data_IF_525508923892
#
_entry.id   IF_525508923892
#
_cell.length_a   1.000
_cell.length_b   1.000
_cell.length_c   1.000
_cell.angle_alpha   90.00
_cell.angle_beta   90.00
_cell.angle_gamma   90.00
#
_symmetry.space_group_name_H-M   'P 1'
#
loop_
_entity.id
_entity.type
_entity.pdbx_description
1 polymer ?
#
# COMPACT_ATOMS: atom_id res chain seq x y z
N UNK A 1 1.82 13.90 11.94
CA UNK A 1 1.36 12.39 11.31
C UNK A 1 0.80 12.72 9.98
N UNK A 2 1.05 12.44 8.92
CA UNK A 2 1.18 12.94 7.62
C UNK A 2 0.61 11.10 6.62
N UNK A 3 -0.52 11.43 6.64
CA UNK A 3 -1.52 10.23 5.87
C UNK A 3 -1.19 11.43 4.46
N UNK A 4 -1.45 10.44 3.46
CA UNK A 4 -1.11 10.75 1.93
C UNK A 4 -2.66 11.01 1.68
N UNK A 5 -3.35 9.95 1.70
CA UNK A 5 -4.60 9.91 1.31
C UNK A 5 -5.53 8.48 2.57
N UNK A 6 -6.59 9.05 2.81
CA UNK A 6 -7.25 7.53 3.85
C UNK A 6 -8.98 7.39 2.90
N UNK A 7 -9.18 6.40 2.83
CA UNK A 7 -10.46 5.90 2.01
C UNK A 7 -10.66 5.13 3.37
N UNK A 8 -12.34 5.31 3.49
CA UNK A 8 -13.54 4.56 4.15
C UNK A 8 -13.63 4.23 3.45
N UNK A 9 -14.24 2.65 3.44
CA UNK A 9 -15.43 2.14 2.73
C UNK A 9 -15.94 0.63 3.60
N UNK A 10 -17.58 0.54 3.52
CA UNK A 10 -18.14 0.18 4.37
C UNK A 10 -17.06 -0.13 5.89
N UNK A 11 -17.28 0.69 6.79
CA UNK A 11 -16.11 1.00 7.93
C UNK A 11 -14.81 0.09 7.81
N UNK A 12 -14.56 -0.47 6.53
CA UNK A 12 -13.00 -0.48 6.27
C UNK A 12 -11.88 0.54 6.33
N UNK A 13 -11.21 0.78 6.89
CA UNK A 13 -10.42 1.85 6.56
C UNK A 13 -9.14 1.13 5.78
N UNK A 14 -8.57 1.96 4.45
CA UNK A 14 -7.33 1.70 3.78
C UNK A 14 -6.42 3.01 3.49
N UNK A 15 -5.20 2.77 3.88
CA UNK A 15 -4.45 4.23 3.97
C UNK A 15 -3.55 3.85 2.25
N UNK A 16 -3.87 4.97 1.60
CA UNK A 16 -2.88 5.39 0.96
C UNK A 16 -1.39 6.23 0.46
N UNK A 17 -0.08 5.36 0.34
CA UNK A 17 1.06 6.84 0.83
C UNK A 17 1.48 6.30 -0.67
N UNK A 18 2.41 7.77 -1.18
CA UNK A 18 2.72 7.46 -2.45
C UNK A 18 4.53 8.55 -2.17
N UNK A 19 4.80 7.68 -2.80
CA UNK A 19 6.41 7.98 -3.09
C UNK A 19 7.04 7.54 -4.62
N UNK A 20 8.29 8.67 -4.49
CA UNK A 20 8.45 8.36 -5.28
C UNK A 20 10.56 8.24 -5.19
N UNK A 21 10.60 7.80 -3.79
CA UNK A 21 11.92 7.69 -3.11
C UNK A 21 13.10 6.27 -3.88
N UNK A 22 14.05 6.77 -3.02
CA UNK A 22 14.46 4.96 -3.13
C UNK A 22 14.03 4.14 -2.37
N UNK A 23 14.56 2.54 -2.83
CA UNK A 23 14.06 1.61 -2.02
C UNK A 23 14.32 1.21 -0.38
N UNK A 24 14.97 1.75 0.17
CA UNK A 24 15.44 1.65 1.31
C UNK A 24 14.03 2.51 1.86
N UNK A 25 13.98 3.55 1.54
CA UNK A 25 13.03 4.95 2.25
C UNK A 25 11.58 4.43 1.65
N UNK A 26 11.30 3.37 0.80
CA UNK A 26 10.10 2.87 0.10
C UNK A 26 9.44 1.91 1.09
N UNK A 27 10.86 0.82 1.76
CA UNK A 27 10.27 0.06 2.69
C UNK A 27 9.44 0.76 3.91
N UNK A 28 10.44 1.77 4.39
CA UNK A 28 9.63 2.79 5.70
C UNK A 28 8.31 3.21 5.60
N UNK A 29 7.78 3.70 4.07
CA UNK A 29 7.30 4.66 3.52
C UNK A 29 5.92 2.98 3.82
N UNK A 30 6.22 1.76 3.35
CA UNK A 30 5.64 0.70 3.00
C UNK A 30 4.78 0.37 4.82
N UNK A 31 5.56 0.24 5.62
CA UNK A 31 5.59 -0.10 7.01
C UNK A 31 4.54 1.13 7.90
N UNK A 32 5.70 2.23 7.51
CA UNK A 32 4.53 3.02 8.22
C UNK A 32 2.68 3.47 7.50
N UNK A 33 2.73 2.93 6.45
CA UNK A 33 1.26 3.06 5.76
C UNK A 33 0.23 1.52 6.39
N UNK A 34 1.34 0.60 6.59
CA UNK A 34 0.94 -0.79 7.12
C UNK A 34 0.30 -0.24 8.82
N UNK A 35 1.42 -0.16 9.26
CA UNK A 35 1.01 0.47 10.54
C UNK A 35 -0.07 1.26 11.17
N UNK A 36 -0.24 2.75 10.31
CA UNK A 36 -1.18 3.41 10.41
C UNK A 36 -2.78 2.92 9.97
N UNK A 37 -2.58 1.97 8.95
CA UNK A 37 -4.30 1.84 8.80
C UNK A 37 -3.73 0.92 9.51
N UNK A 38 -3.22 -0.30 10.20
CA UNK A 38 -3.40 -1.18 11.59
C UNK A 38 -4.13 -0.04 12.51
N UNK A 39 -3.39 0.91 13.28
CA UNK A 39 -3.91 1.71 14.01
C UNK A 39 -5.20 2.32 13.97
N UNK A 40 -5.81 2.70 13.32
CA UNK A 40 -6.89 3.42 12.44
C UNK A 40 -7.96 2.51 12.56
N UNK A 41 -7.86 1.21 11.69
CA UNK A 41 -9.01 0.23 11.43
C UNK A 41 -8.98 -1.31 12.29
N UNK A 42 -7.61 -1.30 12.93
CA UNK A 42 -7.31 -2.67 13.46
C UNK A 42 -6.87 -3.76 12.06
N UNK A 43 -7.09 -4.95 12.12
CA UNK A 43 -6.89 -6.04 11.80
C UNK A 43 -7.29 -6.04 10.47
N UNK A 44 -8.47 -5.94 10.28
CA UNK A 44 -9.46 -5.85 8.86
C UNK A 44 -8.70 -4.23 7.72
N UNK A 45 -7.98 -3.54 8.37
CA UNK A 45 -7.32 -2.26 7.70
C UNK A 45 -6.51 -2.77 6.62
N UNK A 46 -6.50 -1.92 5.71
CA UNK A 46 -5.85 -2.02 4.02
C UNK A 46 -4.56 -1.12 4.08
N UNK A 47 -3.76 -1.38 3.11
CA UNK A 47 -2.83 -0.58 2.89
C UNK A 47 -2.72 -0.79 1.22
N UNK A 48 -2.26 0.68 0.89
CA UNK A 48 -1.48 0.74 -0.69
C UNK A 48 -0.21 1.70 -0.26
N UNK A 49 0.54 1.44 -1.14
CA UNK A 49 2.16 2.22 -1.49
C UNK A 49 1.94 2.18 -3.40
N UNK A 50 1.89 3.79 -3.28
CA UNK A 50 1.91 4.11 -4.96
C UNK A 50 3.45 4.22 -4.98
N UNK A 51 4.28 4.12 -6.12
CA UNK A 51 5.52 4.18 -6.50
C UNK A 51 6.04 3.95 -7.65
N UNK A 52 7.23 4.51 -8.11
CA UNK A 52 7.73 4.71 -9.61
C UNK A 52 8.58 3.58 -9.61
N UNK A 53 8.70 2.49 -9.24
CA UNK A 53 9.49 1.67 -8.94
C UNK A 53 9.02 0.61 -10.92
N UNK A 54 9.86 0.23 -11.33
CA UNK A 54 9.81 -0.17 -12.55
C UNK A 54 9.49 -1.69 -12.24
N UNK A 55 10.01 -2.33 -11.03
CA UNK A 55 9.85 -3.92 -10.96
C UNK A 55 9.51 -3.68 -9.25
N UNK A 56 7.86 -3.92 -9.03
CA UNK A 56 7.79 -4.27 -7.30
C UNK A 56 7.71 -5.69 -6.91
N UNK A 57 7.86 -6.45 -7.82
CA UNK A 57 7.34 -7.95 -6.95
C UNK A 57 8.58 -8.25 -6.08
N UNK A 58 10.20 -8.05 -6.53
CA UNK A 58 11.24 -8.33 -5.55
C UNK A 58 10.95 -7.39 -4.06
N UNK A 59 10.66 -6.12 -4.11
CA UNK A 59 9.83 -4.93 -3.25
C UNK A 59 8.99 -5.40 -2.02
N UNK A 60 7.67 -6.22 -3.16
CA UNK A 60 6.54 -6.80 -2.43
C UNK A 60 7.20 -8.10 -1.97
N UNK A 61 7.95 -9.06 -2.42
CA UNK A 61 8.52 -10.30 -1.39
C UNK A 61 9.48 -10.28 -0.33
N UNK A 62 10.06 -9.16 -0.46
CA UNK A 62 11.18 -8.15 0.71
C UNK A 62 10.52 -8.09 1.62
N UNK A 63 8.86 -7.48 1.67
CA UNK A 63 8.30 -6.65 2.60
C UNK A 63 7.51 -7.78 3.10
N UNK A 64 6.72 -8.62 2.36
CA UNK A 64 6.42 -10.22 2.35
C UNK A 64 7.04 -10.67 3.90
N UNK A 65 8.32 -11.02 3.62
CA UNK A 65 9.14 -11.61 4.23
C UNK A 65 9.52 -11.01 5.66
N UNK A 66 9.91 -9.69 5.53
CA UNK A 66 9.79 -9.01 7.10
C UNK A 66 8.76 -8.74 7.72
N UNK A 67 7.46 -8.44 7.13
CA UNK A 67 6.17 -8.01 7.65
C UNK A 67 5.48 -9.31 8.28
N UNK A 68 5.13 -10.83 7.77
CA UNK A 68 4.64 -11.93 7.91
C UNK A 68 3.04 -11.91 6.99
N UNK A 69 2.43 -12.27 8.09
CA UNK A 69 1.20 -11.94 7.37
C UNK A 69 0.22 -10.56 7.41
N UNK A 70 1.06 -9.64 7.47
CA UNK A 70 0.73 -7.85 8.00
C UNK A 70 0.92 -7.62 6.25
N UNK A 71 2.31 -8.25 5.63
CA UNK A 71 2.30 -7.93 4.14
C UNK A 71 0.95 -8.53 2.98
N UNK A 72 0.27 -9.81 3.21
CA UNK A 72 -1.21 -9.25 2.66
C UNK A 72 -2.10 -8.20 2.80
N UNK A 73 -1.90 -7.10 3.26
CA UNK A 73 -2.95 -6.26 3.68
C UNK A 73 -2.13 -4.78 2.80
N UNK A 74 -1.06 -5.04 2.16
CA UNK A 74 -0.24 -4.24 1.78
C UNK A 74 -0.68 -4.46 -0.08
N UNK A 75 -1.19 -3.43 -0.92
CA UNK A 75 -1.00 -3.42 -2.35
C UNK A 75 0.21 -2.45 -2.40
N UNK A 76 1.18 -2.69 -3.48
CA UNK A 76 2.43 -2.48 -4.01
C UNK A 76 2.10 -1.87 -5.49
N UNK A 77 1.94 -0.56 -5.66
CA UNK A 77 1.35 -0.19 -7.22
C UNK A 77 3.10 0.67 -7.46
N UNK A 78 3.39 -0.16 -8.58
CA UNK A 78 4.29 0.41 -9.50
C UNK A 78 3.79 1.14 -10.78
N UNK A 79 5.67 1.56 -11.41
CA UNK A 79 5.31 2.46 -12.61
C UNK A 79 4.00 1.85 -13.92
N UNK A 80 4.42 0.65 -13.87
CA UNK A 80 3.78 -0.01 -14.90
C UNK A 80 2.06 0.42 -14.47
N UNK A 81 1.72 0.07 -13.17
CA UNK A 81 0.46 0.69 -12.87
C UNK A 81 -0.36 1.97 -12.38
N UNK A 82 0.73 3.19 -12.87
CA UNK A 82 0.55 3.97 -12.84
C UNK A 82 -0.55 4.75 -13.92
N UNK A 83 -0.77 4.13 -14.81
CA UNK A 83 -1.74 4.53 -16.17
C UNK A 83 -3.44 4.19 -15.67
N UNK A 84 -4.24 5.15 -15.53
CA UNK A 84 -5.33 5.78 -14.44
C UNK A 84 -6.16 4.57 -14.54
N UNK A 85 -6.33 3.72 -16.12
CA UNK A 85 -7.24 2.47 -16.34
C UNK A 85 -6.53 1.26 -15.03
N UNK A 86 -5.63 1.00 -14.89
CA UNK A 86 -4.89 0.20 -14.27
C UNK A 86 -4.65 0.33 -13.14
N UNK A 87 -4.52 1.71 -12.65
CA UNK A 87 -4.00 1.96 -11.36
C UNK A 87 -5.86 2.15 -10.51
N UNK A 88 -6.94 2.27 -11.20
CA UNK A 88 -8.31 2.45 -10.71
C UNK A 88 -8.58 0.91 -10.25
N UNK A 89 -8.12 0.15 -11.63
CA UNK A 89 -8.80 -1.73 -11.48
C UNK A 89 -7.95 -2.42 -10.12
N UNK A 90 -7.06 -1.77 -10.13
CA UNK A 90 -6.17 -2.51 -9.09
C UNK A 90 -6.94 -1.64 -7.36
N UNK A 91 -7.04 -0.17 -7.23
CA UNK A 91 -7.10 -0.08 -6.34
C UNK A 91 -8.81 -0.15 -5.72
N UNK A 92 -9.50 -0.24 -7.26
CA UNK A 92 -11.39 -0.86 -6.66
C UNK A 92 -10.98 -2.37 -6.51
N UNK A 93 -10.36 -3.01 -7.08
CA UNK A 93 -10.35 -4.81 -6.55
C UNK A 93 -9.66 -4.85 -5.14
N UNK A 94 -8.65 -3.93 -5.00
CA UNK A 94 -8.08 -4.06 -3.27
C UNK A 94 -8.98 -3.61 -2.24
N UNK A 95 -9.57 -2.50 -2.46
CA UNK A 95 -10.40 -1.39 -1.14
C UNK A 95 -11.61 -2.21 -1.80
N UNK A 96 -12.34 -2.77 -2.53
CA UNK A 96 -13.65 -2.76 -2.55
C UNK A 96 -14.16 -4.20 -2.79
N UNK A 97 -13.54 -5.44 -2.83
CA UNK A 97 -12.96 -6.65 -2.72
C UNK A 97 -12.92 -6.89 -0.65
#
# INVERSE_FOLDING_TARGET
>A
MELDILVIYGYQICNISCSISGTTRLKNRAFEAIHRAHQLGGDEAKSVLVTCLDDTKEFSDDLGFISGSLGSELLVLGRRDLPADRLWSKLETHIFN
#
